data_IF_609900007183
#
_entry.id   IF_609900007183
#
_cell.length_a   1.000
_cell.length_b   1.000
_cell.length_c   1.000
_cell.angle_alpha   90.00
_cell.angle_beta   90.00
_cell.angle_gamma   90.00
#
_symmetry.space_group_name_H-M   'P 1'
#
loop_
_entity.id
_entity.type
_entity.pdbx_description
1 polymer ?
#
# COMPACT_ATOMS: atom_id res chain seq x y z
N UNK A 1 2.09 -10.23 -35.51
CA UNK A 1 1.78 -8.76 -35.52
C UNK A 1 2.81 -8.53 -34.04
N UNK A 2 3.96 -7.48 -34.69
CA UNK A 2 4.51 -6.92 -33.56
C UNK A 2 3.39 -6.11 -32.59
N UNK A 3 3.68 -6.62 -30.81
CA UNK A 3 2.79 -6.63 -29.78
C UNK A 3 3.77 -5.27 -29.52
N UNK A 4 3.36 -3.84 -30.00
CA UNK A 4 4.04 -2.91 -29.43
C UNK A 4 4.05 -2.38 -28.27
N UNK A 5 4.93 -2.97 -27.62
CA UNK A 5 5.55 -3.07 -26.11
C UNK A 5 5.45 -2.19 -24.97
N UNK A 6 5.15 -0.89 -25.86
CA UNK A 6 5.74 0.45 -24.30
C UNK A 6 4.76 1.13 -24.62
N UNK A 7 3.83 1.52 -25.30
CA UNK A 7 2.92 2.44 -25.32
C UNK A 7 1.96 2.29 -24.14
N UNK A 8 1.59 1.51 -23.45
CA UNK A 8 0.66 1.43 -22.46
C UNK A 8 0.90 2.07 -21.30
N UNK A 9 2.14 1.37 -20.55
CA UNK A 9 2.63 2.46 -19.82
C UNK A 9 2.79 3.40 -19.41
N UNK A 10 3.26 4.46 -20.06
CA UNK A 10 3.78 5.38 -19.96
C UNK A 10 2.03 6.59 -19.31
N UNK A 11 1.27 6.12 -20.47
CA UNK A 11 0.02 6.67 -20.40
C UNK A 11 -0.80 6.26 -18.82
N UNK A 12 -0.48 5.41 -18.78
CA UNK A 12 -1.13 4.61 -17.43
C UNK A 12 -0.15 5.38 -16.28
N UNK A 13 1.21 5.36 -16.57
CA UNK A 13 1.61 6.48 -15.03
C UNK A 13 1.20 7.74 -15.24
N UNK A 14 1.16 8.45 -16.04
CA UNK A 14 0.61 9.54 -16.30
C UNK A 14 -0.29 9.96 -15.85
N UNK A 15 -1.50 8.95 -15.95
CA UNK A 15 -2.60 9.33 -15.64
C UNK A 15 -2.69 8.91 -13.74
N UNK A 16 -2.03 7.60 -13.37
CA UNK A 16 -1.86 7.63 -11.85
C UNK A 16 -0.97 8.75 -11.22
N UNK A 17 0.26 9.20 -11.60
CA UNK A 17 0.70 10.30 -11.32
C UNK A 17 -0.20 11.72 -10.76
N UNK A 18 -0.44 11.28 -12.15
CA UNK A 18 -2.45 13.15 -11.90
C UNK A 18 -2.85 13.23 -11.07
N UNK A 19 -3.33 12.28 -11.12
CA UNK A 19 -4.27 11.67 -9.65
C UNK A 19 -4.28 11.82 -8.36
N UNK A 20 -3.06 11.52 -8.08
CA UNK A 20 -2.46 11.09 -6.90
C UNK A 20 -1.77 12.82 -6.91
N UNK A 21 -1.10 13.43 -7.61
CA UNK A 21 -0.69 14.88 -7.26
C UNK A 21 -1.99 16.13 -7.04
N UNK A 22 -2.73 15.49 -7.94
CA UNK A 22 -4.58 16.38 -7.76
C UNK A 22 -4.83 16.13 -6.27
N UNK A 23 -5.07 14.66 -5.92
CA UNK A 23 -5.94 14.46 -4.76
C UNK A 23 -4.67 14.54 -3.70
N UNK A 24 -3.44 14.57 -3.81
CA UNK A 24 -2.45 15.43 -2.31
C UNK A 24 -2.41 16.74 -2.89
N UNK A 25 -2.90 17.50 -3.38
CA UNK A 25 -2.73 18.60 -3.74
C UNK A 25 -3.77 19.18 -2.90
N UNK A 26 -5.25 18.65 -2.83
CA UNK A 26 -6.46 19.15 -2.54
C UNK A 26 -6.27 18.66 -0.55
N UNK A 27 -5.91 17.66 -0.34
CA UNK A 27 -5.43 17.35 0.82
C UNK A 27 -4.50 18.23 1.55
N UNK A 28 -3.65 18.93 0.90
CA UNK A 28 -2.66 19.17 1.75
C UNK A 28 -3.09 20.69 1.56
N UNK A 29 -4.12 21.45 0.62
CA UNK A 29 -4.62 22.51 1.05
C UNK A 29 -5.64 22.49 1.88
N UNK A 30 -6.25 21.58 2.02
CA UNK A 30 -7.10 21.61 3.24
C UNK A 30 -6.74 21.13 4.48
N UNK A 31 -5.54 20.67 4.68
CA UNK A 31 -4.36 20.95 5.70
C UNK A 31 -3.94 22.13 6.48
N UNK A 32 -3.50 22.78 4.98
CA UNK A 32 -2.97 24.29 4.94
C UNK A 32 -4.01 25.32 5.46
N UNK A 33 -5.17 25.56 4.80
CA UNK A 33 -6.36 26.38 5.22
C UNK A 33 -6.91 26.46 6.87
N UNK A 34 -6.72 25.04 7.53
CA UNK A 34 -7.02 24.57 8.91
C UNK A 34 -6.40 25.13 9.12
N UNK A 35 -5.34 24.52 9.42
CA UNK A 35 -3.94 25.08 10.11
C UNK A 35 -3.84 26.81 10.55
N UNK A 36 -3.88 27.58 9.29
CA UNK A 36 -3.86 28.46 8.71
C UNK A 36 -4.87 29.78 9.13
N UNK A 37 -5.92 29.22 9.73
CA UNK A 37 -6.86 29.75 10.42
C UNK A 37 -6.53 28.80 11.56
N UNK A 38 -6.23 28.09 12.66
CA UNK A 38 -6.31 27.64 13.56
C UNK A 38 -4.79 28.05 14.47
N UNK A 39 -4.03 28.21 13.66
CA UNK A 39 -2.84 28.34 14.11
C UNK A 39 -2.44 27.46 15.34
N UNK A 40 -2.11 27.94 16.27
CA UNK A 40 -1.50 27.19 17.81
C UNK A 40 -2.67 26.06 18.40
N UNK A 41 -3.77 26.33 18.27
CA UNK A 41 -4.88 25.81 18.80
C UNK A 41 -5.06 23.99 17.77
N UNK A 42 -4.80 24.38 16.72
CA UNK A 42 -4.64 22.88 15.89
C UNK A 42 -4.20 21.97 16.34
N UNK A 43 -3.11 22.10 17.35
CA UNK A 43 -2.36 21.22 17.77
C UNK A 43 -2.89 20.55 19.45
N UNK A 44 -3.89 21.41 19.41
CA UNK A 44 -4.71 21.08 20.99
C UNK A 44 -5.11 19.17 20.53
N UNK A 45 -5.61 18.85 22.14
CA UNK A 45 -5.96 17.58 21.80
C UNK A 45 -7.29 17.21 20.69
N UNK A 46 -8.41 18.13 20.56
CA UNK A 46 -9.59 18.23 19.64
C UNK A 46 -9.38 18.04 18.50
N UNK A 47 -8.38 18.36 18.17
CA UNK A 47 -7.83 18.46 16.39
C UNK A 47 -6.83 17.79 16.14
N UNK A 48 -5.94 16.84 17.00
CA UNK A 48 -5.13 16.26 16.36
C UNK A 48 -5.89 14.81 15.25
N UNK A 49 -6.97 14.50 15.42
CA UNK A 49 -7.50 13.12 15.19
C UNK A 49 -7.03 13.55 13.06
N UNK A 50 -7.32 14.75 13.55
CA UNK A 50 -7.52 15.53 11.70
C UNK A 50 -6.45 15.45 11.14
N UNK A 51 -5.32 16.13 11.35
CA UNK A 51 -3.65 15.76 10.93
C UNK A 51 -3.74 14.55 10.29
N UNK A 52 -4.06 13.92 11.63
CA UNK A 52 -3.63 12.08 11.38
C UNK A 52 -4.06 11.44 10.19
N UNK A 53 -5.81 11.62 9.62
CA UNK A 53 -6.70 10.92 8.79
C UNK A 53 -6.23 11.93 7.78
N UNK A 54 -5.50 12.79 7.37
CA UNK A 54 -5.15 14.07 6.44
C UNK A 54 -3.78 13.22 5.60
N UNK A 55 -2.93 12.78 6.99
CA UNK A 55 -1.47 13.00 6.69
C UNK A 55 -1.70 10.87 6.22
N UNK A 56 -2.33 10.07 6.91
CA UNK A 56 -2.81 8.54 6.58
C UNK A 56 -2.91 8.91 5.40
N UNK A 57 -3.99 9.49 4.69
CA UNK A 57 -4.62 9.40 3.27
C UNK A 57 -3.40 10.11 2.27
N UNK A 58 -2.06 11.04 2.72
CA UNK A 58 -1.10 11.23 1.78
C UNK A 58 -0.38 10.23 1.31
N UNK A 59 -0.12 9.19 2.79
CA UNK A 59 0.60 8.02 2.87
C UNK A 59 0.15 6.74 1.77
N UNK A 60 -1.21 6.98 2.20
CA UNK A 60 -2.02 5.89 1.20
C UNK A 60 -1.57 5.91 -0.18
N UNK A 61 -2.04 7.78 -0.36
CA UNK A 61 -2.02 7.65 -2.08
C UNK A 61 -0.18 7.67 -2.67
N UNK A 62 0.24 7.66 -1.49
CA UNK A 62 1.90 7.84 -2.21
C UNK A 62 2.29 6.10 -2.16
N UNK A 63 1.57 5.24 -1.50
CA UNK A 63 1.91 3.92 -1.03
C UNK A 63 1.28 3.02 -2.28
N UNK A 64 -0.06 3.99 -2.96
CA UNK A 64 -0.62 3.10 -3.84
C UNK A 64 0.11 3.17 -5.48
N UNK A 65 0.89 4.74 -5.07
CA UNK A 65 1.61 4.90 -6.49
C UNK A 65 2.91 4.21 -6.59
N UNK A 66 3.51 3.95 -5.39
CA UNK A 66 4.52 3.29 -5.17
C UNK A 66 4.49 1.46 -5.73
N UNK A 67 3.51 1.16 -5.25
CA UNK A 67 2.58 -0.54 -5.41
C UNK A 67 2.55 -0.18 -6.86
N UNK A 68 2.05 0.83 -7.59
CA UNK A 68 1.89 0.79 -9.05
C UNK A 68 2.77 0.82 -9.69
N UNK A 69 3.89 1.59 -9.74
CA UNK A 69 4.90 1.13 -10.50
C UNK A 69 5.73 0.06 -10.55
N UNK A 70 6.29 -0.25 -8.84
CA UNK A 70 6.42 -1.63 -8.46
C UNK A 70 5.88 -2.96 -9.42
N UNK A 71 4.08 -2.94 -9.65
CA UNK A 71 3.28 -3.73 -10.01
C UNK A 71 3.90 -4.16 -11.77
N UNK A 72 4.17 -2.33 -12.23
CA UNK A 72 4.13 -2.43 -13.68
C UNK A 72 6.04 -2.82 -13.75
N UNK A 73 7.24 -2.14 -13.35
CA UNK A 73 7.97 -3.26 -12.84
C UNK A 73 8.26 -4.58 -13.44
N UNK A 74 7.61 -5.45 -12.30
CA UNK A 74 7.99 -6.16 -11.83
C UNK A 74 6.76 -7.40 -13.02
N UNK A 75 5.94 -6.78 -13.70
CA UNK A 75 4.89 -7.11 -13.89
C UNK A 75 3.77 -8.42 -13.45
N UNK A 76 3.94 -8.20 -12.17
CA UNK A 76 2.92 -8.19 -11.09
C UNK A 76 1.65 -8.47 -10.93
N UNK A 77 1.26 -9.54 -11.89
CA UNK A 77 -0.32 -9.30 -11.94
C UNK A 77 -1.19 -9.82 -10.31
N UNK A 78 -0.69 -9.81 -9.79
CA UNK A 78 -1.46 -10.35 -8.27
C UNK A 78 -1.40 -8.73 -7.79
N UNK A 79 -0.26 -7.98 -7.76
CA UNK A 79 0.09 -6.79 -7.37
C UNK A 79 -1.10 -6.23 -7.81
N UNK A 80 -1.23 -6.14 -8.86
CA UNK A 80 -2.24 -5.00 -9.96
C UNK A 80 -3.69 -5.38 -8.92
N UNK A 81 -3.79 -6.90 -8.85
CA UNK A 81 -5.15 -6.76 -7.95
C UNK A 81 -5.21 -6.23 -6.80
N UNK A 82 -4.04 -6.30 -5.94
CA UNK A 82 -4.22 -5.94 -5.03
C UNK A 82 -4.13 -4.52 -4.67
N UNK A 83 -3.67 -3.41 -5.98
CA UNK A 83 -4.13 -2.07 -6.10
C UNK A 83 -5.44 -2.01 -6.64
N UNK A 84 -6.57 -2.44 -7.10
CA UNK A 84 -7.83 -2.48 -7.69
C UNK A 84 -8.40 -2.26 -6.04
N UNK A 85 -8.15 -3.40 -5.26
CA UNK A 85 -8.84 -3.28 -4.03
C UNK A 85 -8.87 -2.51 -2.77
N UNK A 86 -7.53 -2.22 -2.66
CA UNK A 86 -6.84 -0.81 -2.24
C UNK A 86 -7.04 0.56 -2.57
N UNK A 87 -7.48 0.66 -4.09
CA UNK A 87 -7.79 1.78 -4.30
C UNK A 87 -9.60 1.76 -3.83
N UNK A 88 -10.27 0.54 -4.35
CA UNK A 88 -11.55 1.05 -3.53
C UNK A 88 -11.70 1.16 -1.65
N UNK A 89 -10.50 0.89 -1.12
CA UNK A 89 -10.29 1.09 0.08
C UNK A 89 -10.57 2.59 0.18
N UNK A 90 -9.22 3.31 -0.94
CA UNK A 90 -9.01 4.51 -0.36
C UNK A 90 -10.59 5.76 -0.91
N UNK A 91 -11.35 4.95 -1.98
CA UNK A 91 -12.79 5.61 -2.17
C UNK A 91 -13.69 5.73 -0.39
N UNK A 92 -13.58 4.92 0.30
CA UNK A 92 -14.36 4.60 1.24
C UNK A 92 -13.43 5.43 2.08
N UNK A 93 -12.05 5.62 2.44
CA UNK A 93 -11.38 6.36 3.28
C UNK A 93 -11.93 7.71 3.34
N UNK A 94 -11.62 8.28 1.54
CA UNK A 94 -11.89 9.57 1.36
C UNK A 94 -13.12 9.98 1.44
N UNK A 95 -14.52 8.98 1.07
CA UNK A 95 -15.94 9.65 1.99
C UNK A 95 -15.56 9.83 3.93
N UNK A 96 -15.18 8.47 4.61
CA UNK A 96 -15.12 9.39 5.64
C UNK A 96 -14.27 10.23 6.08
N UNK A 97 -13.14 10.41 5.55
CA UNK A 97 -12.54 11.95 5.85
C UNK A 97 -13.18 12.75 6.02
N UNK A 98 -14.41 13.28 4.70
CA UNK A 98 -15.72 14.50 4.70
C UNK A 98 -15.95 14.38 5.94
N UNK A 99 -16.47 13.27 6.38
CA UNK A 99 -17.07 13.11 7.43
C UNK A 99 -16.50 13.31 8.97
N UNK A 100 -15.19 12.80 8.98
CA UNK A 100 -14.28 13.23 10.00
C UNK A 100 -13.97 14.54 10.49
N UNK A 101 -13.83 15.23 8.91
CA UNK A 101 -13.05 16.67 8.77
C UNK A 101 -14.56 17.27 9.79
N UNK A 102 -15.78 17.37 8.88
CA UNK A 102 -16.91 17.97 8.89
C UNK A 102 -17.00 17.93 10.70
N UNK A 103 -16.94 16.62 11.45
CA UNK A 103 -17.30 16.51 12.60
C UNK A 103 -16.11 16.96 13.48
N UNK A 104 -15.19 17.37 12.98
CA UNK A 104 -14.02 18.25 13.68
C UNK A 104 -13.75 19.80 13.48
N UNK A 105 -14.45 20.26 12.34
CA UNK A 105 -14.46 21.81 12.09
C UNK A 105 -15.40 22.57 11.65
N UNK A 106 -16.45 21.55 11.59
CA UNK A 106 -17.99 21.94 11.47
C UNK A 106 -18.39 22.91 12.48
N UNK A 107 -17.87 22.72 13.52
CA UNK A 107 -18.43 24.04 14.24
C UNK A 107 -17.26 24.56 15.14
N UNK A 108 -16.88 26.06 13.90
CA UNK A 108 -15.65 26.46 14.77
C UNK A 108 -16.22 27.83 15.96
N UNK A 109 -17.04 27.59 16.19
CA UNK A 109 -17.38 28.90 17.33
C UNK A 109 -16.74 28.35 18.40
N UNK A 110 -16.19 27.47 18.78
CA UNK A 110 -15.13 26.70 20.15
C UNK A 110 -13.56 26.82 19.42
N UNK A 111 -13.38 27.26 18.30
CA UNK A 111 -12.28 27.67 17.69
C UNK A 111 -11.64 29.04 18.40
N UNK A 112 -12.36 30.16 18.92
CA UNK A 112 -11.81 31.58 19.54
C UNK A 112 -11.99 32.74 18.15
N UNK A 113 -12.06 32.01 16.78
CA UNK A 113 -11.91 32.57 15.70
C UNK A 113 -13.11 33.92 15.56
N UNK A 114 -12.80 35.20 15.49
CA UNK A 114 -13.53 36.02 14.94
C UNK A 114 -14.54 35.97 14.07
N UNK A 115 -14.39 35.19 12.80
CA UNK A 115 -15.12 34.99 11.28
C UNK A 115 -15.83 33.72 12.15
N UNK A 116 -15.70 32.83 13.08
CA UNK A 116 -16.92 32.07 13.43
C UNK A 116 -17.82 32.44 14.36
N UNK A 117 -17.57 33.77 15.02
CA UNK A 117 -18.86 34.09 15.67
C UNK A 117 -19.76 34.43 15.21
N UNK A 118 -19.93 34.98 13.75
CA UNK A 118 -20.97 35.58 12.84
C UNK A 118 -21.30 34.59 12.18
N UNK A 119 -20.43 33.45 11.51
CA UNK A 119 -20.54 32.35 10.94
C UNK A 119 -20.17 31.06 10.98
N UNK A 120 -20.76 29.96 12.08
CA UNK A 120 -20.17 28.81 12.66
C UNK A 120 -19.22 28.16 11.76
N UNK A 121 -19.95 28.05 10.37
CA UNK A 121 -19.50 26.71 9.32
C UNK A 121 -18.47 27.37 8.43
N UNK A 122 -17.87 28.88 8.74
CA UNK A 122 -17.38 29.20 8.18
C UNK A 122 -16.09 28.54 7.59
N UNK A 123 -15.15 27.85 8.39
CA UNK A 123 -13.93 26.83 8.14
C UNK A 123 -14.33 25.62 7.18
N UNK A 124 -15.21 25.37 7.49
CA UNK A 124 -16.01 23.99 6.53
C UNK A 124 -16.20 24.25 5.71
N UNK A 125 -16.90 25.89 4.93
CA UNK A 125 -16.99 26.07 3.77
C UNK A 125 -16.09 26.19 2.50
N UNK A 126 -14.51 26.81 3.55
CA UNK A 126 -13.48 26.63 2.58
C UNK A 126 -12.60 25.43 2.58
N UNK A 127 -13.14 24.49 3.10
CA UNK A 127 -12.37 23.33 3.51
C UNK A 127 -13.13 21.91 2.30
N UNK A 128 -14.72 22.23 2.44
CA UNK A 128 -15.69 21.47 1.88
C UNK A 128 -15.55 21.16 0.62
N UNK A 129 -15.40 21.77 -0.60
CA UNK A 129 -14.71 21.80 -2.29
C UNK A 129 -14.08 20.88 -2.39
N UNK A 130 -12.72 21.04 -1.41
CA UNK A 130 -11.55 20.35 -1.77
C UNK A 130 -12.12 18.71 -1.05
N UNK A 131 -12.80 18.57 0.33
CA UNK A 131 -13.05 17.60 0.52
C UNK A 131 -13.65 16.49 -0.12
N UNK A 132 -15.14 17.19 -0.83
CA UNK A 132 -15.98 16.76 -1.78
C UNK A 132 -15.41 15.97 -3.11
N UNK A 133 -14.81 17.31 -3.80
CA UNK A 133 -14.20 16.26 -5.36
C UNK A 133 -12.93 15.44 -4.77
N UNK A 134 -12.30 14.98 -3.96
CA UNK A 134 -11.35 14.13 -3.96
C UNK A 134 -11.62 12.62 -4.14
N UNK A 135 -12.82 12.55 -3.13
CA UNK A 135 -13.98 10.98 -3.26
C UNK A 135 -14.22 11.25 -4.87
N UNK A 136 -14.48 12.18 -5.22
CA UNK A 136 -15.33 12.20 -6.70
C UNK A 136 -14.03 11.75 -7.93
N UNK A 137 -13.06 12.44 -7.72
CA UNK A 137 -11.55 11.82 -8.73
C UNK A 137 -10.82 10.36 -8.27
N UNK A 138 -10.98 10.27 -7.09
CA UNK A 138 -10.31 8.99 -6.85
C UNK A 138 -11.56 7.34 -7.43
N UNK A 139 -12.90 7.65 -7.05
CA UNK A 139 -14.14 7.03 -7.99
C UNK A 139 -13.90 6.84 -9.25
N UNK A 140 -13.43 8.24 -9.91
CA UNK A 140 -13.32 8.34 -11.41
C UNK A 140 -12.53 7.18 -11.67
N UNK A 141 -10.89 7.89 -11.35
CA UNK A 141 -9.88 7.19 -11.62
C UNK A 141 -9.57 5.38 -11.12
N UNK A 142 -11.29 5.35 -10.26
CA UNK A 142 -11.18 3.68 -10.05
C UNK A 142 -11.29 2.81 -11.42
N UNK A 143 -12.35 3.18 -12.00
CA UNK A 143 -12.95 2.84 -13.35
C UNK A 143 -11.68 3.03 -14.55
N UNK A 144 -11.21 4.32 -14.59
CA UNK A 144 -10.04 4.03 -15.55
C UNK A 144 -9.24 3.26 -15.42
N UNK A 145 -8.41 2.95 -13.95
CA UNK A 145 -7.14 2.05 -13.35
C UNK A 145 -8.25 0.67 -13.52
N UNK A 146 -9.53 0.22 -13.52
CA UNK A 146 -10.36 -0.96 -13.78
C UNK A 146 -9.60 -1.56 -15.56
N UNK A 147 -9.99 -0.21 -16.33
CA UNK A 147 -10.05 -0.57 -17.66
C UNK A 147 -8.67 -0.90 -18.21
N UNK A 148 -7.64 -0.07 -17.55
CA UNK A 148 -5.94 -0.19 -17.67
C UNK A 148 -5.51 -1.70 -17.07
N UNK A 149 -6.15 -1.79 -16.01
CA UNK A 149 -5.12 -3.27 -15.45
C UNK A 149 -6.29 -4.38 -15.96
N UNK A 150 -6.89 -4.51 -17.12
CA UNK A 150 -7.80 -5.78 -17.58
C UNK A 150 -6.70 -5.76 -18.85
N UNK A 151 -6.47 -4.60 -19.91
CA UNK A 151 -5.68 -4.94 -20.88
C UNK A 151 -4.14 -5.37 -20.03
N UNK A 152 -3.66 -4.37 -18.94
CA UNK A 152 -2.77 -4.90 -18.63
C UNK A 152 -2.19 -6.87 -18.22
N UNK A 153 -3.50 -7.61 -17.51
CA UNK A 153 -3.78 -8.59 -17.02
C UNK A 153 -3.29 -9.35 -18.42
N UNK A 154 -4.15 -8.93 -19.81
CA UNK A 154 -4.10 -10.11 -20.81
C UNK A 154 -2.29 -10.00 -21.11
N UNK A 155 -1.95 -8.62 -21.24
CA UNK A 155 -0.43 -8.60 -21.66
C UNK A 155 0.88 -9.55 -20.75
N UNK A 156 0.50 -9.37 -19.01
CA UNK A 156 1.14 -9.62 -18.32
C UNK A 156 1.32 -11.62 -17.74
N UNK A 157 -0.25 -11.90 -18.44
CA UNK A 157 -0.37 -13.30 -18.67
C UNK A 157 0.52 -14.04 -19.66
N UNK A 158 0.77 -13.06 -20.80
CA UNK A 158 1.40 -13.83 -21.52
C UNK A 158 2.67 -13.84 -21.51
N UNK A 159 3.14 -12.75 -21.10
CA UNK A 159 4.58 -12.86 -20.31
C UNK A 159 5.07 -13.97 -19.39
N UNK A 160 4.25 -14.02 -18.13
CA UNK A 160 4.46 -15.23 -17.62
C UNK A 160 4.54 -16.50 -17.86
N UNK A 161 3.89 -16.52 -18.69
CA UNK A 161 3.51 -18.14 -19.61
C UNK A 161 5.13 -18.45 -20.08
N UNK A 162 5.50 -17.82 -21.07
CA UNK A 162 7.01 -17.86 -21.88
C UNK A 162 7.56 -17.72 -20.47
N UNK A 163 7.80 -17.04 -19.65
CA UNK A 163 9.08 -17.14 -18.29
C UNK A 163 9.23 -18.87 -17.29
N UNK A 164 7.74 -18.32 -17.34
CA UNK A 164 7.56 -19.92 -16.28
C UNK A 164 7.79 -21.27 -17.10
N UNK A 165 7.49 -21.12 -18.39
CA UNK A 165 7.18 -22.58 -19.23
C UNK A 165 5.77 -23.06 -18.89
N UNK A 166 5.78 -24.22 -19.54
CA UNK A 166 4.25 -25.49 -19.42
C UNK A 166 4.30 -26.06 -18.03
N UNK A 167 5.22 -25.74 -17.01
CA UNK A 167 5.01 -27.01 -15.72
C UNK A 167 4.47 -26.02 -14.77
N UNK A 168 2.84 -26.43 -14.18
CA UNK A 168 1.59 -25.91 -13.75
C UNK A 168 2.23 -25.78 -12.37
N UNK A 169 2.99 -26.56 -11.47
CA UNK A 169 3.42 -26.56 -10.26
C UNK A 169 4.52 -25.56 -10.05
N UNK A 170 5.26 -25.35 -11.13
CA UNK A 170 6.27 -23.71 -10.69
C UNK A 170 5.93 -22.55 -10.89
N UNK A 171 4.74 -22.61 -11.90
CA UNK A 171 3.50 -21.78 -11.84
C UNK A 171 2.61 -21.46 -10.75
N UNK A 172 2.01 -22.22 -9.78
CA UNK A 172 1.43 -22.37 -8.77
C UNK A 172 2.42 -21.93 -7.53
N UNK A 173 3.68 -22.33 -7.40
CA UNK A 173 4.63 -22.11 -6.56
C UNK A 173 5.14 -20.11 -6.19
N UNK A 174 5.20 -19.84 -7.64
CA UNK A 174 5.68 -18.55 -7.95
C UNK A 174 4.75 -17.67 -7.77
N UNK A 175 3.37 -17.78 -8.05
CA UNK A 175 2.12 -17.21 -7.61
C UNK A 175 1.88 -17.07 -6.42
N UNK A 176 1.80 -18.04 -5.47
CA UNK A 176 2.08 -17.83 -4.21
C UNK A 176 3.44 -16.95 -3.34
N UNK A 177 4.26 -17.25 -4.48
CA UNK A 177 5.68 -15.94 -3.62
C UNK A 177 5.24 -14.40 -4.15
N UNK A 178 4.47 -14.36 -5.21
CA UNK A 178 3.96 -12.86 -5.59
C UNK A 178 2.76 -12.77 -4.51
N UNK A 179 2.09 -13.32 -4.53
CA UNK A 179 1.08 -13.57 -3.34
C UNK A 179 1.52 -12.77 -1.96
N UNK A 180 2.39 -13.87 -1.86
CA UNK A 180 3.64 -13.31 -0.02
C UNK A 180 4.17 -11.90 -0.01
N UNK A 181 5.05 -11.94 -1.17
CA UNK A 181 5.74 -10.05 -1.26
C UNK A 181 4.79 -9.34 -1.36
N UNK A 182 3.30 -8.90 -2.32
CA UNK A 182 2.03 -8.49 -2.35
C UNK A 182 1.34 -7.91 -0.64
N UNK A 183 1.52 -9.13 -0.30
CA UNK A 183 0.89 -9.28 1.50
C UNK A 183 1.84 -8.50 2.65
N UNK A 184 3.34 -9.07 2.41
CA UNK A 184 4.22 -8.24 3.16
C UNK A 184 4.43 -6.32 3.01
N UNK A 185 4.18 -6.06 1.55
CA UNK A 185 4.01 -4.83 1.06
C UNK A 185 2.90 -4.25 2.26
N UNK A 186 1.26 -5.00 1.90
CA UNK A 186 0.31 -4.03 3.06
C UNK A 186 0.52 -4.41 3.76
N UNK A 187 0.66 -5.32 4.70
CA UNK A 187 1.63 -5.29 5.82
C UNK A 187 2.34 -4.32 6.74
N UNK A 188 3.36 -3.59 5.83
CA UNK A 188 4.07 -2.79 5.61
C UNK A 188 3.31 -1.59 5.92
N UNK A 189 2.31 -1.21 5.16
CA UNK A 189 1.13 -0.52 4.98
C UNK A 189 0.44 -0.34 6.12
N UNK A 190 -0.12 -1.15 6.43
CA UNK A 190 -1.13 -1.18 7.47
C UNK A 190 -0.10 -0.99 9.17
N UNK A 191 0.74 -1.89 9.35
CA UNK A 191 1.73 -1.23 10.31
C UNK A 191 1.97 0.28 10.53
N UNK A 192 2.87 0.50 9.25
CA UNK A 192 2.60 2.09 9.50
C UNK A 192 1.03 2.88 9.92
N UNK A 193 0.72 2.76 9.36
CA UNK A 193 -1.01 3.32 9.64
C UNK A 193 -1.27 3.20 10.60
N UNK A 194 -1.42 1.95 11.55
CA UNK A 194 -1.24 1.95 13.15
C UNK A 194 -0.52 2.21 13.80
N UNK A 195 0.75 2.16 13.52
CA UNK A 195 1.49 2.73 14.52
C UNK A 195 1.31 4.29 14.66
N UNK A 196 0.82 5.13 13.21
CA UNK A 196 1.11 6.48 13.05
C UNK A 196 -0.27 6.90 13.86
N UNK A 197 -1.45 6.25 13.70
CA UNK A 197 -2.66 6.50 14.61
C UNK A 197 -2.87 6.13 15.92
N UNK A 198 -1.46 5.34 16.79
CA UNK A 198 -1.59 5.65 17.64
C UNK A 198 -0.72 6.39 18.18
N UNK A 199 0.39 6.66 17.64
CA UNK A 199 1.30 7.25 18.22
C UNK A 199 1.13 9.20 17.95
N UNK A 200 0.31 9.54 17.35
CA UNK A 200 -0.42 10.67 16.97
C UNK A 200 -1.33 11.34 17.93
N UNK A 201 -2.54 10.28 17.70
CA UNK A 201 -3.67 10.09 18.46
C UNK A 201 -4.14 9.91 19.99
N UNK A 202 -3.22 8.75 20.09
CA UNK A 202 -3.71 7.97 21.64
C UNK A 202 -2.30 7.92 22.63
N UNK A 203 -1.47 8.34 21.83
CA UNK A 203 0.14 7.79 22.79
C UNK A 203 0.14 9.07 23.56
N UNK A 204 0.21 9.45 24.83
CA UNK A 204 0.94 10.56 25.44
C UNK A 204 2.38 10.34 25.19
N UNK A 205 2.88 11.22 24.95
CA UNK A 205 4.67 11.34 24.87
C UNK A 205 5.29 11.14 25.67
N UNK A 206 4.90 11.54 27.23
CA UNK A 206 5.83 10.95 28.75
C UNK A 206 5.48 9.30 28.92
N UNK A 207 4.46 8.77 27.91
CA UNK A 207 3.95 7.48 28.52
C UNK A 207 5.59 5.95 28.04
N UNK A 208 5.05 5.01 28.82
CA UNK A 208 6.29 4.18 28.55
C UNK A 208 5.90 3.63 27.10
N UNK A 209 4.29 3.63 26.72
CA UNK A 209 3.89 3.33 25.38
C UNK A 209 4.52 3.93 24.71
N UNK A 210 4.56 4.79 24.56
CA UNK A 210 4.87 5.80 23.10
C UNK A 210 6.37 5.72 22.84
N UNK A 211 7.34 5.19 23.60
CA UNK A 211 8.72 4.98 23.58
C UNK A 211 8.84 3.54 23.29
N UNK A 212 8.25 2.59 23.68
CA UNK A 212 7.74 1.48 23.00
C UNK A 212 7.60 1.41 21.76
N UNK A 213 6.48 2.59 21.61
CA UNK A 213 5.96 2.05 19.88
C UNK A 213 6.91 2.67 18.71
N UNK A 214 7.76 3.76 19.47
CA UNK A 214 8.52 4.27 18.55
C UNK A 214 9.65 3.63 18.23
N UNK A 215 10.44 2.59 19.18
CA UNK A 215 10.80 1.93 19.10
C UNK A 215 10.94 0.49 18.50
N UNK A 216 9.52 -0.33 18.28
CA UNK A 216 8.79 -1.18 17.39
C UNK A 216 9.21 -0.97 16.16
N UNK A 217 9.17 0.20 15.67
CA UNK A 217 8.54 0.97 13.91
C UNK A 217 10.41 -0.08 13.36
N UNK A 218 11.35 0.84 13.54
CA UNK A 218 12.69 0.48 12.64
C UNK A 218 12.76 -1.36 13.26
N UNK A 219 12.16 -2.34 14.48
CA UNK A 219 12.18 -3.43 14.79
C UNK A 219 11.49 -4.21 13.67
N UNK A 220 10.44 -3.80 13.32
CA UNK A 220 9.14 -4.46 12.50
C UNK A 220 9.64 -4.18 11.49
N UNK A 221 10.04 -2.99 10.48
CA UNK A 221 11.07 -2.86 9.57
C UNK A 221 11.49 -3.69 9.25
N UNK A 222 13.17 -3.96 9.46
CA UNK A 222 14.05 -5.25 9.30
C UNK A 222 13.54 -6.43 9.54
N UNK A 223 12.10 -6.46 9.98
CA UNK A 223 11.59 -8.00 10.50
C UNK A 223 11.06 -8.44 8.88
N UNK A 224 10.42 -7.01 8.31
CA UNK A 224 9.34 -7.61 7.28
C UNK A 224 10.20 -7.56 5.98
N UNK A 225 11.62 -6.48 6.31
CA UNK A 225 12.57 -6.71 5.13
C UNK A 225 12.79 -8.21 5.17
N UNK A 226 13.76 -8.52 6.63
CA UNK A 226 14.37 -9.45 6.74
C UNK A 226 13.21 -11.19 6.26
N UNK A 227 11.80 -11.00 6.70
CA UNK A 227 10.99 -11.81 5.84
C UNK A 227 10.81 -12.03 4.02
N UNK A 228 11.20 -10.74 3.82
CA UNK A 228 11.42 -10.63 2.12
C UNK A 228 12.42 -11.22 2.10
N UNK A 229 13.78 -10.98 2.19
CA UNK A 229 14.77 -11.68 2.29
C UNK A 229 14.87 -13.50 2.34
N UNK A 230 14.49 -13.65 3.04
CA UNK A 230 14.25 -15.33 3.93
C UNK A 230 13.20 -15.85 2.68
N UNK A 231 12.31 -15.03 2.04
CA UNK A 231 11.32 -15.98 0.61
C UNK A 231 12.29 -16.02 -0.40
N UNK A 232 12.67 -14.56 -0.69
CA UNK A 232 13.39 -14.50 -1.96
C UNK A 232 14.80 -15.39 -2.40
N UNK A 233 15.05 -15.94 -0.61
CA UNK A 233 16.54 -16.79 -0.56
C UNK A 233 16.64 -17.84 -0.47
N UNK A 234 14.95 -18.45 0.52
CA UNK A 234 15.37 -19.50 0.59
C UNK A 234 15.46 -19.91 1.81
N UNK A 235 15.83 -18.79 3.15
CA UNK A 235 16.66 -18.82 4.36
C UNK A 235 15.60 -20.02 5.14
N UNK A 236 15.62 -20.70 5.47
CA UNK A 236 14.59 -21.65 6.00
C UNK A 236 14.62 -21.00 7.16
N UNK A 237 15.70 -20.78 8.12
CA UNK A 237 15.98 -20.71 9.84
C UNK A 237 15.22 -18.97 10.06
N UNK A 238 15.47 -18.13 9.04
CA UNK A 238 15.13 -17.10 8.85
C UNK A 238 13.25 -16.73 8.59
N UNK A 239 13.27 -17.81 7.73
CA UNK A 239 11.69 -18.01 7.20
C UNK A 239 10.91 -18.48 8.49
N UNK A 240 11.64 -19.41 9.43
CA UNK A 240 10.59 -19.92 10.25
C UNK A 240 10.32 -18.59 11.83
N UNK A 241 11.58 -17.79 12.00
CA UNK A 241 11.95 -17.10 12.84
C UNK A 241 10.78 -15.98 12.64
N UNK A 242 10.36 -15.51 11.14
CA UNK A 242 9.76 -14.65 10.94
C UNK A 242 8.30 -15.27 10.48
N UNK A 243 7.43 -16.26 10.40
CA UNK A 243 6.64 -16.89 10.60
C UNK A 243 6.33 -16.88 12.09
N UNK A 244 7.13 -17.37 13.21
CA UNK A 244 6.90 -17.56 14.23
C UNK A 244 6.59 -15.85 14.96
N UNK A 245 6.81 -15.09 14.62
CA UNK A 245 7.05 -13.74 14.63
C UNK A 245 5.81 -13.05 14.45
N UNK A 246 4.87 -13.64 12.89
CA UNK A 246 3.72 -13.13 12.94
C UNK A 246 2.89 -13.95 13.76
N UNK A 247 2.77 -14.90 14.17
CA UNK A 247 1.61 -15.81 15.55
C UNK A 247 2.12 -14.85 16.46
N UNK A 248 3.51 -14.43 17.03
CA UNK A 248 3.48 -13.43 18.38
C UNK A 248 2.80 -12.10 17.60
N UNK A 249 3.03 -11.38 16.97
CA UNK A 249 2.09 -10.10 16.25
C UNK A 249 0.74 -10.12 16.21
N UNK A 250 0.30 -11.49 15.62
CA UNK A 250 -0.91 -11.65 16.18
C UNK A 250 -1.98 -11.55 17.77
N UNK A 251 -0.90 -12.13 18.74
CA UNK A 251 -1.21 -11.44 19.76
C UNK A 251 -2.07 -10.13 20.24
N UNK A 252 -1.43 -9.25 19.51
CA UNK A 252 -1.11 -7.88 19.65
C UNK A 252 -2.78 -7.31 19.10
N UNK A 253 -3.44 -7.87 18.78
CA UNK A 253 -5.09 -8.50 18.93
C UNK A 253 -5.97 -8.07 20.06
N UNK A 254 -5.04 -8.33 21.69
CA UNK A 254 -5.52 -7.83 23.05
C UNK A 254 -5.52 -6.16 22.97
N UNK A 255 -4.57 -5.57 22.29
CA UNK A 255 -5.11 -4.01 22.32
C UNK A 255 -6.27 -3.90 21.50
N UNK A 256 -7.35 -4.28 20.80
CA UNK A 256 -8.21 -3.93 20.19
C UNK A 256 -9.33 -4.21 21.39
N UNK A 257 -8.77 -5.13 21.65
CA UNK A 257 -10.09 -5.11 23.63
C UNK A 257 -9.58 -3.71 24.11
N UNK A 258 -8.81 -3.07 24.53
CA UNK A 258 -8.29 -2.21 25.01
C UNK A 258 -8.74 -0.95 24.79
N UNK A 259 -9.35 -0.84 23.41
CA UNK A 259 -9.53 0.35 22.62
C UNK A 259 -11.07 0.57 23.42
N UNK A 260 -11.68 -0.80 23.83
CA UNK A 260 -12.99 -0.69 24.47
C UNK A 260 -13.53 -0.62 26.04
N UNK A 261 -12.07 -0.69 26.68
CA UNK A 261 -12.27 -0.69 27.99
C UNK A 261 -12.18 0.58 28.51
N UNK A 262 -13.38 0.33 29.57
CA UNK A 262 -14.03 1.78 30.42
C UNK A 262 -12.70 2.81 30.69
N UNK A 263 -11.71 2.12 31.31
CA UNK A 263 -10.39 3.51 31.40
C UNK A 263 -9.76 3.78 30.69
N UNK A 264 -10.04 3.38 29.33
CA UNK A 264 -9.02 4.50 28.43
C UNK A 264 -9.91 4.39 27.53
N UNK A 265 -11.54 4.62 27.36
CA UNK A 265 -11.95 5.03 26.54
C UNK A 265 -12.77 6.62 25.85
N UNK A 266 -12.33 7.35 26.94
CA UNK A 266 -12.03 8.76 26.64
C UNK A 266 -11.11 9.14 25.69
N UNK A 267 -9.66 8.47 25.83
CA UNK A 267 -8.54 8.59 24.80
C UNK A 267 -8.75 8.32 23.48
N UNK A 268 -9.58 6.95 23.52
CA UNK A 268 -10.07 6.65 21.66
C UNK A 268 -11.62 6.62 21.54
N UNK A 269 -12.05 7.60 22.27
CA UNK A 269 -13.85 7.57 21.58
C UNK A 269 -13.95 8.59 20.09
N UNK A 270 -13.13 9.55 19.81
CA UNK A 270 -12.91 10.26 18.35
C UNK A 270 -12.53 9.29 17.48
N UNK A 271 -11.77 8.29 17.73
CA UNK A 271 -10.74 7.91 16.77
C UNK A 271 -10.92 5.89 16.90
N UNK A 272 -11.76 5.57 17.63
CA UNK A 272 -11.61 4.37 18.08
C UNK A 272 -12.66 3.20 16.80
N UNK A 273 -13.43 3.65 15.88
CA UNK A 273 -13.94 3.29 14.84
C UNK A 273 -12.79 3.04 14.06
N UNK A 274 -12.16 4.40 13.57
CA UNK A 274 -11.15 4.13 12.36
C UNK A 274 -9.91 3.23 12.25
N UNK A 275 -9.51 3.19 14.09
CA UNK A 275 -8.73 2.56 14.56
C UNK A 275 -8.92 1.13 14.55
N UNK A 276 -9.81 1.21 14.96
CA UNK A 276 -10.35 -0.51 14.95
C UNK A 276 -10.65 -1.32 13.46
N UNK A 277 -11.26 -0.56 12.44
CA UNK A 277 -11.09 -1.21 11.64
C UNK A 277 -9.93 -1.47 10.41
N UNK A 278 -8.57 -0.75 10.52
CA UNK A 278 -7.75 -0.39 10.47
C UNK A 278 -6.51 -1.87 11.22
N UNK A 279 -6.90 -1.62 12.94
CA UNK A 279 -6.42 -2.91 13.34
C UNK A 279 -7.16 -4.28 13.03
N UNK A 280 -8.09 -4.49 12.62
CA UNK A 280 -9.09 -6.04 12.03
C UNK A 280 -8.33 -6.31 10.92
N UNK A 281 -8.20 -5.19 9.89
CA UNK A 281 -7.55 -5.26 8.05
C UNK A 281 -6.32 -5.49 8.36
N UNK A 282 -5.36 -5.06 9.12
CA UNK A 282 -4.15 -5.44 9.49
C UNK A 282 -3.82 -6.67 10.04
N UNK A 283 -4.92 -7.33 10.99
CA UNK A 283 -4.92 -8.78 11.67
C UNK A 283 -5.22 -9.70 10.10
N UNK A 284 -6.62 -9.25 9.30
CA UNK A 284 -6.93 -10.36 8.28
C UNK A 284 -5.47 -10.04 7.60
N UNK A 285 -4.86 -9.51 7.26
CA UNK A 285 -3.73 -9.24 6.42
C UNK A 285 -2.51 -10.21 6.98
N UNK A 286 -2.04 -9.82 8.30
CA UNK A 286 -0.89 -10.55 9.02
C UNK A 286 -1.57 -12.19 9.15
N UNK A 287 -3.08 -12.50 8.69
CA UNK A 287 -3.09 -14.05 8.93
C UNK A 287 -3.23 -14.72 7.13
N UNK A 288 -3.59 -13.73 6.35
CA UNK A 288 -3.34 -13.98 4.91
C UNK A 288 -1.57 -14.52 4.60
N UNK A 289 -0.79 -13.38 4.93
CA UNK A 289 0.71 -13.64 5.15
C UNK A 289 0.91 -14.52 5.84
N UNK A 290 1.00 -15.21 7.16
CA UNK A 290 1.00 -15.86 7.68
C UNK A 290 0.48 -17.57 7.02
N UNK A 291 -0.37 -17.69 6.54
CA UNK A 291 -0.99 -18.93 6.06
C UNK A 291 -0.16 -19.31 4.55
N UNK A 292 0.29 -18.16 3.53
CA UNK A 292 0.49 -18.14 2.26
C UNK A 292 1.90 -17.99 2.83
N UNK A 293 2.51 -17.33 3.60
CA UNK A 293 3.89 -17.75 4.22
C UNK A 293 4.52 -19.31 4.37
N UNK A 294 3.71 -19.78 5.22
CA UNK A 294 3.98 -21.14 5.42
C UNK A 294 3.62 -22.27 3.95
N UNK A 295 2.67 -21.99 3.14
CA UNK A 295 2.67 -22.25 2.06
C UNK A 295 4.25 -22.24 1.21
N UNK A 296 4.52 -21.08 0.97
CA UNK A 296 5.85 -20.42 0.63
C UNK A 296 6.89 -21.82 1.48
N UNK A 297 7.25 -21.63 2.66
CA UNK A 297 7.93 -22.35 3.43
C UNK A 297 8.16 -23.56 3.25
N UNK A 298 6.58 -24.17 3.09
CA UNK A 298 6.69 -25.51 2.22
C UNK A 298 7.95 -25.88 0.76
N UNK A 299 7.70 -24.89 0.39
CA UNK A 299 8.00 -24.88 -1.21
C UNK A 299 9.33 -24.86 -1.34
N UNK A 300 10.32 -24.21 -0.74
CA UNK A 300 11.14 -24.21 -0.23
C UNK A 300 12.01 -25.15 -1.01
N UNK A 301 13.21 -24.94 -1.95
CA UNK A 301 13.94 -26.05 -2.81
C UNK A 301 13.67 -26.95 -3.63
N UNK A 302 12.24 -26.41 -4.09
CA UNK A 302 11.37 -27.18 -4.98
C UNK A 302 12.10 -26.78 -6.33
N UNK A 303 12.92 -25.95 -6.80
CA UNK A 303 13.68 -25.31 -8.25
C UNK A 303 13.20 -23.93 -7.94
N UNK A 304 12.28 -23.52 -7.26
CA UNK A 304 11.50 -21.92 -7.40
C UNK A 304 12.62 -20.82 -7.46
N UNK A 305 13.74 -21.10 -6.72
CA UNK A 305 15.08 -19.90 -6.80
C UNK A 305 15.14 -19.40 -7.62
N UNK A 306 15.62 -20.02 -9.50
CA UNK A 306 16.06 -19.74 -10.70
C UNK A 306 14.85 -18.77 -11.38
N UNK A 307 13.92 -18.80 -10.51
CA UNK A 307 12.55 -18.28 -11.75
C UNK A 307 12.05 -16.63 -10.45
N UNK A 308 12.99 -16.79 -9.29
CA UNK A 308 12.55 -15.33 -8.50
C UNK A 308 13.95 -14.90 -8.78
N UNK A 309 15.42 -14.95 -9.10
CA UNK A 309 15.82 -14.51 -9.72
C UNK A 309 16.16 -13.55 -10.67
N UNK A 310 15.73 -14.57 -11.90
CA UNK A 310 15.79 -14.63 -13.13
C UNK A 310 15.01 -13.13 -13.42
N UNK A 311 14.17 -12.91 -12.73
CA UNK A 311 13.03 -11.19 -13.17
C UNK A 311 13.91 -10.28 -12.18
N UNK A 312 15.16 -10.41 -11.70
CA UNK A 312 15.88 -9.20 -11.59
C UNK A 312 17.09 -9.13 -12.83
N UNK A 313 17.29 -10.06 -13.77
CA UNK A 313 18.39 -10.21 -14.61
C UNK A 313 17.92 -9.98 -15.81
N UNK A 314 16.54 -9.87 -16.38
CA UNK A 314 15.68 -9.79 -17.50
C UNK A 314 15.63 -8.11 -18.09
N UNK A 315 15.82 -7.37 -16.56
CA UNK A 315 15.91 -5.90 -16.53
C UNK A 315 17.53 -5.58 -17.17
N UNK A 316 18.29 -6.10 -16.81
CA UNK A 316 19.77 -6.12 -17.45
C UNK A 316 19.85 -6.53 -19.04
N UNK A 317 19.01 -7.50 -19.32
CA UNK A 317 19.27 -7.75 -20.60
C UNK A 317 18.11 -6.96 -21.72
N UNK A 318 16.61 -6.13 -21.05
CA UNK A 318 16.03 -5.26 -21.79
C UNK A 318 16.67 -3.81 -22.15
N UNK A 319 17.37 -3.39 -20.72
CA UNK A 319 17.91 -1.87 -20.51
C UNK A 319 19.46 -2.07 -21.72
N UNK A 320 19.96 -3.43 -21.83
CA UNK A 320 20.75 -2.87 -22.79
C UNK A 320 20.98 -3.77 -24.44
N UNK A 321 19.45 -4.15 -24.40
CA UNK A 321 19.38 -4.46 -25.63
C UNK A 321 18.53 -2.90 -26.14
N UNK A 322 17.98 -2.31 -25.45
CA UNK A 322 17.97 -0.75 -25.84
C UNK A 322 18.72 0.41 -25.52
N UNK A 323 20.01 -0.09 -25.74
CA UNK A 323 21.14 0.96 -25.82
C UNK A 323 22.28 0.48 -27.03
N UNK A 324 21.50 -0.29 -28.16
CA UNK A 324 22.27 -0.90 -29.12
C UNK A 324 21.64 -0.12 -30.41
N UNK A 325 22.11 0.82 -30.86
CA UNK A 325 21.80 1.24 -32.45
C UNK A 325 21.61 -0.29 -33.06
N UNK A 326 20.76 -0.39 -33.73
CA UNK A 326 20.33 -1.73 -35.04
C UNK A 326 21.21 -1.49 -35.88
N UNK A 327 22.03 -2.12 -35.85
CA UNK A 327 23.19 -2.70 -37.28
C UNK A 327 23.15 -4.18 -37.19
N UNK A 328 22.30 -5.02 -38.43
CA UNK A 328 23.04 -6.07 -39.22
C UNK A 328 22.48 -7.26 -38.56
N UNK A 329 21.50 -8.00 -39.78
CA UNK A 329 21.24 -9.11 -40.33
C UNK A 329 22.52 -10.01 -40.32
N UNK A 330 22.14 -11.01 -39.58
CA UNK A 330 22.67 -12.53 -39.33
C UNK A 330 21.61 -13.45 -39.18
N UNK A 331 21.43 -14.63 -40.07
CA UNK A 331 21.10 -15.29 -40.01
C UNK A 331 20.96 -16.56 -38.94
N UNK A 332 20.06 -17.02 -38.65
CA UNK A 332 20.02 -18.45 -37.56
C UNK A 332 20.82 -19.48 -38.06
N UNK A 333 21.67 -20.63 -37.26
CA UNK A 333 22.18 -21.29 -38.08
C UNK A 333 21.22 -22.48 -37.65
N UNK A 334 20.43 -23.32 -38.51
CA UNK A 334 20.11 -24.50 -38.37
C UNK A 334 20.87 -25.50 -37.18
N UNK A 335 20.07 -26.18 -35.93
CA UNK A 335 21.16 -26.73 -35.52
C UNK A 335 20.69 -28.37 -36.42
N UNK A 336 21.57 -29.16 -36.25
CA UNK A 336 21.54 -30.21 -36.89
C UNK A 336 20.71 -31.78 -36.26
N UNK A 337 19.78 -32.03 -37.70
CA UNK A 337 18.45 -33.04 -36.90
C UNK A 337 19.23 -34.33 -37.33
N UNK A 338 18.95 -34.89 -36.19
CA UNK A 338 19.78 -35.92 -35.48
C UNK A 338 18.72 -37.19 -36.38
N UNK A 339 19.65 -37.99 -37.33
CA UNK A 339 18.40 -38.91 -37.81
C UNK A 339 18.40 -40.00 -37.35
N UNK A 340 17.28 -40.56 -36.85
CA UNK A 340 17.17 -41.62 -36.19
C UNK A 340 16.98 -43.12 -37.28
N UNK A 341 17.76 -44.23 -37.44
CA UNK A 341 17.76 -44.84 -38.25
C UNK A 341 16.42 -46.23 -37.27
#
# INVERSE_FOLDING_TARGET
>A
MAVESLLGTKAQRAIMITKAVVVIGMVASTFGIVHGYLGSSFDEAGYKTLPCYLALFILAEIFELALAFDALRLRNIIQLLGIIAFHGGLIIFSALQVHETNTAIGDCSLSGLPECVDDSDFLWDKVEPFLVIAPCVISASWFLLMFWIKRLYEEFGWEIFHVVGANPKLKSMYQYYQIFICLLKFDFFCFVGVTMQLLIVVLSTNSTEFGLTIAAIPIVLILLAGCAFAVQREVKWLMAASLSLMVAAMTYLYKLVRFYEPSSEAQYLSTRATLTVFTIIAFVLLLASFMVGVKCFYDFDKGLHHSKTKGINTDQQYVASSKSPETSYYGIPLQPQISIE
#
